data_IF_169925227968
#
_entry.id   IF_169925227968
#
_cell.length_a   1.000
_cell.length_b   1.000
_cell.length_c   1.000
_cell.angle_alpha   90.00
_cell.angle_beta   90.00
_cell.angle_gamma   90.00
#
_symmetry.space_group_name_H-M   'P 1'
#
loop_
_entity.id
_entity.type
_entity.pdbx_description
1 polymer ?
#
# COMPACT_ATOMS: atom_id res chain seq x y z
N UNK A 1 -2.13 -3.49 -15.86
CA UNK A 1 -1.89 -1.73 -15.93
C UNK A 1 -0.09 -1.53 -14.98
N UNK A 2 0.74 -1.16 -16.01
CA UNK A 2 1.52 -0.23 -15.50
C UNK A 2 1.40 0.53 -14.62
N UNK A 3 1.84 0.21 -13.08
CA UNK A 3 1.17 1.13 -12.11
C UNK A 3 2.65 2.00 -11.26
N UNK A 4 3.84 1.81 -12.03
CA UNK A 4 5.25 2.20 -11.62
C UNK A 4 6.07 2.51 -12.55
N UNK A 5 6.68 3.14 -12.79
CA UNK A 5 7.64 3.32 -13.91
C UNK A 5 8.80 2.40 -14.16
N UNK A 6 9.41 1.66 -14.68
CA UNK A 6 10.36 0.48 -14.76
C UNK A 6 11.31 0.68 -16.06
N UNK A 7 12.19 0.50 -15.97
CA UNK A 7 13.50 0.42 -17.34
C UNK A 7 14.37 -0.75 -16.72
N UNK A 8 14.77 -1.73 -17.64
CA UNK A 8 15.41 -2.35 -17.86
C UNK A 8 16.48 -2.65 -18.70
N UNK A 9 18.05 -2.55 -18.46
CA UNK A 9 18.78 -2.42 -19.51
C UNK A 9 19.33 -3.99 -19.24
N UNK A 10 19.77 -4.07 -19.89
CA UNK A 10 20.57 -5.65 -20.29
C UNK A 10 22.01 -5.34 -21.03
N UNK A 11 23.26 -5.74 -20.16
CA UNK A 11 24.56 -5.69 -20.03
C UNK A 11 24.84 -7.25 -20.24
N UNK A 12 24.74 -7.31 -21.86
CA UNK A 12 25.47 -9.02 -22.25
C UNK A 12 27.14 -8.96 -21.75
N UNK A 13 27.70 -9.96 -21.33
CA UNK A 13 29.05 -10.43 -20.85
C UNK A 13 29.47 -9.51 -19.42
N UNK A 14 28.37 -9.30 -18.83
CA UNK A 14 29.07 -8.67 -17.72
C UNK A 14 28.86 -9.47 -16.62
N UNK A 15 28.75 -10.60 -16.44
CA UNK A 15 28.40 -11.71 -15.30
C UNK A 15 27.36 -10.97 -13.74
N UNK A 16 28.25 -10.82 -13.24
CA UNK A 16 27.86 -10.35 -11.96
C UNK A 16 28.36 -8.77 -11.54
N UNK A 17 28.72 -7.83 -12.95
CA UNK A 17 28.92 -7.05 -12.68
C UNK A 17 27.46 -6.28 -13.24
N UNK A 18 27.50 -4.65 -12.22
CA UNK A 18 26.11 -4.00 -12.63
C UNK A 18 27.01 -2.54 -13.22
N UNK A 19 26.29 -1.93 -13.84
CA UNK A 19 26.96 -0.48 -14.15
C UNK A 19 25.48 0.33 -13.95
N UNK A 20 25.66 1.06 -12.99
CA UNK A 20 25.14 1.85 -12.49
C UNK A 20 24.82 3.76 -13.02
N UNK A 21 25.67 3.59 -13.67
CA UNK A 21 26.09 5.24 -14.27
C UNK A 21 24.40 5.72 -14.93
N UNK A 22 23.53 4.71 -15.63
CA UNK A 22 22.40 5.24 -15.91
C UNK A 22 21.06 5.42 -14.68
N UNK A 23 21.57 4.79 -13.94
CA UNK A 23 20.35 4.50 -12.71
C UNK A 23 20.20 6.06 -11.82
N UNK A 24 21.16 6.33 -11.38
CA UNK A 24 20.82 7.51 -10.81
C UNK A 24 20.40 8.97 -11.35
N UNK A 25 20.77 9.44 -12.61
CA UNK A 25 20.17 10.28 -13.43
C UNK A 25 18.27 9.86 -14.12
N UNK A 26 18.49 8.43 -14.22
CA UNK A 26 16.73 8.04 -14.61
C UNK A 26 16.04 8.38 -13.14
N UNK A 27 16.80 7.88 -11.81
CA UNK A 27 15.66 8.19 -10.68
C UNK A 27 15.44 9.85 -10.24
N UNK A 28 16.04 10.44 -10.70
CA UNK A 28 16.19 11.58 -10.47
C UNK A 28 15.26 12.14 -11.70
N UNK A 29 14.86 12.09 -12.20
CA UNK A 29 13.50 12.28 -13.25
C UNK A 29 12.40 12.56 -12.66
N UNK A 30 11.90 11.68 -11.37
CA UNK A 30 10.62 11.57 -10.83
C UNK A 30 10.71 12.15 -9.73
N UNK A 31 9.68 12.50 -9.83
CA UNK A 31 9.31 13.32 -7.90
C UNK A 31 7.90 12.48 -7.73
N UNK A 32 8.52 12.06 -6.47
CA UNK A 32 7.57 11.03 -5.27
C UNK A 32 6.32 11.91 -5.68
N UNK A 33 5.14 11.54 -5.80
CA UNK A 33 3.42 11.89 -5.04
C UNK A 33 3.36 11.26 -3.69
N UNK A 34 3.61 12.28 -2.21
CA UNK A 34 3.87 11.83 -1.43
C UNK A 34 2.19 11.34 -1.07
N UNK A 35 1.12 11.97 -1.70
CA UNK A 35 -0.55 11.76 -1.32
C UNK A 35 -1.13 10.66 -3.02
N UNK A 36 -0.73 9.82 -3.07
CA UNK A 36 -1.49 9.22 -4.28
C UNK A 36 -2.80 9.17 -3.60
N UNK A 37 -4.15 8.91 -4.43
CA UNK A 37 -5.61 9.34 -4.55
C UNK A 37 -5.40 6.98 -4.69
N UNK A 38 -4.94 7.10 -5.58
CA UNK A 38 -4.73 5.10 -5.70
C UNK A 38 -3.28 4.27 -4.88
N UNK A 39 -3.52 3.46 -4.07
CA UNK A 39 -2.54 2.91 -3.43
C UNK A 39 -2.79 1.78 -3.52
N UNK A 40 -1.86 0.45 -4.04
CA UNK A 40 -2.07 -0.68 -3.97
C UNK A 40 -0.35 -1.45 -3.32
N UNK A 41 -1.20 -2.13 -2.44
CA UNK A 41 0.02 -2.95 -1.56
C UNK A 41 -0.11 -4.11 -1.28
N UNK A 42 0.77 -4.77 -1.28
CA UNK A 42 0.58 -6.23 -1.13
C UNK A 42 1.55 -5.98 0.33
N UNK A 43 0.91 -6.32 1.31
CA UNK A 43 1.64 -6.40 2.66
C UNK A 43 2.04 -8.25 3.25
N UNK A 44 3.27 -8.79 3.38
CA UNK A 44 3.71 -9.65 3.66
C UNK A 44 4.87 -9.50 4.40
N UNK A 45 4.77 -10.84 5.34
CA UNK A 45 5.62 -10.84 6.18
C UNK A 45 7.60 -10.91 5.42
N UNK A 46 8.39 -9.74 5.96
CA UNK A 46 9.57 -9.94 5.47
C UNK A 46 10.71 -9.66 6.54
N UNK A 47 11.44 -10.48 6.98
CA UNK A 47 12.24 -10.73 8.05
C UNK A 47 11.77 -11.16 9.15
N UNK A 48 10.55 -11.43 9.51
CA UNK A 48 9.67 -11.61 10.68
C UNK A 48 9.17 -10.56 10.96
N UNK A 49 8.60 -9.91 10.14
CA UNK A 49 8.05 -8.38 10.43
C UNK A 49 7.24 -8.19 9.39
N UNK A 50 5.75 -7.87 9.32
CA UNK A 50 4.60 -6.99 8.95
C UNK A 50 5.16 -5.39 8.75
N UNK A 51 4.74 -4.57 7.68
CA UNK A 51 4.86 -3.53 7.60
C UNK A 51 3.78 -2.83 8.56
N UNK A 52 3.27 -2.18 8.99
CA UNK A 52 2.28 -1.53 9.73
C UNK A 52 1.72 -0.54 8.82
N UNK A 53 2.57 0.26 8.00
CA UNK A 53 1.50 0.86 7.48
C UNK A 53 2.07 1.39 5.62
N UNK A 54 1.51 1.87 4.77
CA UNK A 54 2.11 2.45 3.21
C UNK A 54 1.13 3.00 3.09
N UNK A 55 1.99 4.81 2.26
CA UNK A 55 1.34 5.59 1.91
C UNK A 55 0.52 6.32 3.52
N UNK A 56 -0.60 6.80 3.10
CA UNK A 56 -1.80 7.40 4.04
C UNK A 56 -2.50 5.76 4.74
N UNK A 57 -2.37 4.69 4.71
CA UNK A 57 -3.05 3.31 5.60
C UNK A 57 -1.90 2.72 6.33
N UNK A 58 -2.63 2.87 7.78
CA UNK A 58 -1.90 2.21 8.68
C UNK A 58 -2.80 0.73 9.35
N UNK A 59 -2.22 -0.43 9.53
CA UNK A 59 -2.70 -1.38 9.66
C UNK A 59 -2.95 -1.55 11.30
N UNK A 60 -3.79 -1.58 11.83
CA UNK A 60 -4.19 -1.69 13.26
C UNK A 60 -4.24 -3.03 13.61
N UNK A 61 -5.17 -3.97 13.02
CA UNK A 61 -5.26 -5.49 13.28
C UNK A 61 -5.50 -6.22 12.08
N UNK A 62 -4.44 -7.41 11.91
CA UNK A 62 -4.28 -7.70 10.95
C UNK A 62 -5.82 -9.03 10.33
N UNK A 63 -6.36 -8.87 9.16
CA UNK A 63 -7.22 -9.92 8.68
C UNK A 63 -6.52 -11.46 8.99
N UNK A 64 -5.41 -11.73 8.88
CA UNK A 64 -4.88 -13.31 8.89
C UNK A 64 -3.35 -12.65 9.05
N UNK A 65 -2.63 -13.88 8.82
CA UNK A 65 -1.02 -14.51 9.04
C UNK A 65 -0.69 -14.27 7.25
N UNK A 66 -1.76 -14.47 6.67
CA UNK A 66 -1.00 -14.47 5.23
C UNK A 66 -1.22 -13.45 4.23
N UNK A 67 -0.82 -12.94 3.71
CA UNK A 67 -0.39 -12.04 2.69
C UNK A 67 -2.03 -10.98 2.19
N UNK A 68 -1.75 -10.11 2.47
CA UNK A 68 -3.06 -8.77 2.51
C UNK A 68 -2.81 -8.15 1.54
N UNK A 69 -3.88 -8.24 0.44
CA UNK A 69 -3.69 -7.11 -1.01
C UNK A 69 -5.12 -5.71 -0.52
N UNK A 70 -3.93 -5.06 0.04
CA UNK A 70 -4.68 -3.53 -0.27
C UNK A 70 -5.06 -2.68 -1.22
N UNK A 71 -5.78 -2.85 -2.00
CA UNK A 71 -6.34 -1.32 -3.36
C UNK A 71 -7.17 -0.35 -2.75
N UNK A 72 -7.11 0.37 -2.50
CA UNK A 72 -7.06 1.89 -2.15
C UNK A 72 -7.61 2.92 -3.34
N UNK A 73 -8.83 3.37 -3.33
CA UNK A 73 -9.15 4.42 -4.99
C UNK A 73 -10.08 5.80 -4.29
N UNK A 74 -9.37 6.85 -3.83
CA UNK A 74 -10.04 8.08 -3.70
C UNK A 74 -10.84 9.05 -4.16
N UNK A 75 -11.81 9.13 -4.84
CA UNK A 75 -12.36 9.88 -5.83
C UNK A 75 -13.84 10.71 -5.03
N UNK A 76 -13.70 12.00 -4.97
CA UNK A 76 -15.22 12.89 -4.97
C UNK A 76 -15.23 12.54 -3.28
N UNK A 77 -14.38 12.63 -2.29
CA UNK A 77 -14.82 12.30 -1.26
C UNK A 77 -15.02 11.19 -0.33
N UNK A 78 -15.17 9.73 -1.57
CA UNK A 78 -15.61 8.45 -1.52
C UNK A 78 -13.85 7.66 -1.61
N UNK A 79 -13.47 7.06 -0.79
CA UNK A 79 -12.61 5.96 -0.30
C UNK A 79 -13.48 4.64 -0.45
N UNK A 80 -12.67 4.20 -1.50
CA UNK A 80 -12.91 2.36 -1.67
C UNK A 80 -12.02 1.93 -1.76
N UNK A 81 -12.34 0.88 -0.49
CA UNK A 81 -10.89 -0.26 -0.46
C UNK A 81 -11.65 -1.48 -0.68
N UNK A 82 -10.61 -2.28 -1.28
CA UNK A 82 -10.88 -3.89 -1.90
C UNK A 82 -9.59 -4.26 -1.03
N UNK A 83 -9.74 -5.08 0.02
CA UNK A 83 -9.02 -5.70 0.85
C UNK A 83 -9.20 -7.55 0.74
N UNK A 84 -7.98 -7.60 0.50
CA UNK A 84 -8.30 -9.08 0.26
C UNK A 84 -6.88 -10.07 0.36
N UNK A 85 -7.26 -11.32 1.48
CA UNK A 85 -6.21 -12.53 1.29
C UNK A 85 -5.32 -13.30 0.17
N UNK A 86 -4.09 -12.55 0.43
CA UNK A 86 -3.72 -13.16 -1.07
C UNK A 86 -2.80 -14.58 -0.93
N UNK A 87 -2.68 -15.79 -1.11
CA UNK A 87 -2.11 -16.95 -1.49
C UNK A 87 -1.23 -17.36 -2.50
N UNK A 88 -0.42 -18.21 -2.55
CA UNK A 88 0.40 -18.20 -3.64
C UNK A 88 0.49 -19.69 -3.76
N UNK A 89 0.26 -20.49 -5.05
CA UNK A 89 0.97 -22.04 -4.89
C UNK A 89 1.92 -22.26 -6.19
N UNK A 90 3.08 -22.74 -6.05
CA UNK A 90 3.98 -22.78 -7.33
C UNK A 90 3.41 -23.87 -8.00
N UNK A 91 3.65 -23.25 -8.85
CA UNK A 91 3.21 -24.54 -10.37
C UNK A 91 4.59 -24.96 -11.00
N UNK A 92 5.77 -24.57 -10.50
CA UNK A 92 7.22 -25.00 -11.65
C UNK A 92 8.07 -25.13 -9.92
N UNK A 93 8.86 -25.99 -9.88
CA UNK A 93 10.22 -26.10 -9.43
C UNK A 93 11.40 -26.04 -10.19
N UNK A 94 12.07 -25.77 -9.59
CA UNK A 94 13.32 -26.26 -10.44
C UNK A 94 13.98 -27.38 -10.40
N UNK A 95 14.21 -28.59 -11.33
CA UNK A 95 14.68 -29.62 -11.08
C UNK A 95 15.92 -29.57 -10.25
N UNK A 96 16.78 -28.57 -10.51
CA UNK A 96 18.59 -29.06 -9.79
C UNK A 96 18.35 -28.64 -8.38
N UNK A 97 17.69 -27.30 -8.16
CA UNK A 97 17.82 -26.73 -6.82
C UNK A 97 16.43 -27.20 -5.86
N UNK A 98 15.50 -27.45 -6.95
CA UNK A 98 13.79 -27.36 -6.22
C UNK A 98 13.29 -25.81 -5.83
N UNK A 99 13.90 -25.08 -6.25
CA UNK A 99 13.56 -23.52 -6.21
C UNK A 99 11.56 -23.33 -6.76
N UNK A 100 11.31 -22.67 -5.59
CA UNK A 100 9.82 -22.94 -6.66
C UNK A 100 9.97 -21.60 -7.50
N UNK A 101 9.17 -21.72 -8.85
CA UNK A 101 9.83 -20.99 -9.97
C UNK A 101 8.91 -20.00 -10.22
N UNK A 102 7.38 -20.95 -10.35
CA UNK A 102 6.21 -19.88 -11.13
C UNK A 102 5.21 -20.12 -9.53
N UNK A 103 4.33 -19.26 -9.65
CA UNK A 103 2.78 -19.34 -8.65
C UNK A 103 1.70 -18.85 -9.30
N UNK A 104 0.56 -19.85 -9.13
CA UNK A 104 -0.68 -19.12 -9.58
C UNK A 104 -0.73 -18.10 -7.97
N UNK A 105 -1.84 -17.06 -8.50
CA UNK A 105 -2.03 -16.33 -6.93
C UNK A 105 -3.49 -16.02 -7.10
N UNK A 106 -3.98 -16.45 -6.04
CA UNK A 106 -5.59 -16.69 -5.09
C UNK A 106 -5.86 -15.37 -4.60
N UNK A 107 -7.27 -15.29 -4.30
CA UNK A 107 -7.64 -13.94 -3.86
C UNK A 107 -9.25 -14.48 -3.28
N UNK A 108 -8.98 -13.87 -2.03
CA UNK A 108 -9.98 -14.43 -1.31
C UNK A 108 -10.75 -13.04 -0.49
N UNK A 109 -11.70 -12.25 0.07
CA UNK A 109 -12.29 -11.35 0.63
C UNK A 109 -11.58 -11.45 2.07
N UNK A 110 -10.77 -10.52 2.26
CA UNK A 110 -10.10 -10.54 3.89
C UNK A 110 -11.44 -10.51 4.37
N UNK A 111 -11.12 -10.47 6.01
CA UNK A 111 -12.24 -9.79 6.92
C UNK A 111 -11.98 -10.62 8.66
N UNK A 112 -11.91 -9.31 9.47
CA UNK A 112 -11.74 -8.96 10.67
C UNK A 112 -10.17 -8.39 11.01
N UNK A 113 -10.61 -7.73 9.66
CA UNK A 113 -9.01 -6.48 10.38
C UNK A 113 -9.74 -5.27 10.48
N UNK A 114 -8.62 -4.64 11.13
CA UNK A 114 -8.65 -2.79 11.63
C UNK A 114 -7.64 -2.07 10.70
N UNK A 115 -8.09 -0.94 9.67
CA UNK A 115 -7.41 -0.30 9.42
C UNK A 115 -7.77 1.60 9.76
N UNK A 116 -6.37 1.94 9.53
CA UNK A 116 -6.98 3.33 9.90
C UNK A 116 -5.93 4.34 8.43
N UNK A 117 -7.11 5.12 7.71
CA UNK A 117 -6.76 5.91 6.81
C UNK A 117 -6.50 7.32 7.44
N UNK A 118 -4.92 7.61 7.15
CA UNK A 118 -4.89 8.68 7.51
C UNK A 118 -5.59 9.49 6.55
N UNK A 119 -5.53 11.35 6.26
CA UNK A 119 -6.51 11.90 5.51
C UNK A 119 -5.98 13.59 5.71
N UNK A 120 -6.03 14.05 4.74
CA UNK A 120 -5.88 15.67 4.44
C UNK A 120 -6.56 16.00 3.31
N UNK A 121 -6.26 17.82 3.41
CA UNK A 121 -6.88 18.49 2.35
C UNK A 121 -6.35 18.16 0.38
N UNK A 122 -5.29 17.50 0.56
CA UNK A 122 -4.97 17.00 -0.91
C UNK A 122 -5.72 15.55 -0.97
N UNK A 123 -5.95 15.11 -0.43
CA UNK A 123 -6.47 13.72 -0.57
C UNK A 123 -7.91 13.40 -0.81
N UNK A 124 -8.88 14.51 0.44
CA UNK A 124 -9.95 15.27 0.38
C UNK A 124 -10.72 16.54 0.50
N UNK A 125 -11.47 16.40 0.03
CA UNK A 125 -12.61 18.07 0.65
C UNK A 125 -12.74 17.70 2.31
N UNK A 126 -12.09 18.45 3.23
CA UNK A 126 -11.79 18.53 4.49
C UNK A 126 -13.53 19.35 5.08
N UNK A 127 -13.93 20.16 4.25
CA UNK A 127 -15.37 21.04 4.21
C UNK A 127 -16.53 19.68 3.93
N UNK A 128 -16.11 18.82 3.55
CA UNK A 128 -17.17 17.68 3.21
C UNK A 128 -17.46 16.75 3.77
N UNK A 129 -18.66 16.07 3.96
CA UNK A 129 -18.69 14.46 4.74
C UNK A 129 -17.37 13.53 3.67
N UNK A 130 -16.46 12.28 4.22
CA UNK A 130 -16.18 11.45 3.83
C UNK A 130 -16.65 10.53 3.76
N UNK A 131 -16.51 9.45 2.57
CA UNK A 131 -17.45 7.89 2.62
C UNK A 131 -16.04 7.05 2.83
N UNK A 132 -16.62 6.02 3.14
CA UNK A 132 -15.40 5.19 3.35
C UNK A 132 -16.08 3.67 2.84
N UNK A 133 -15.47 3.16 1.73
CA UNK A 133 -16.46 1.55 1.53
C UNK A 133 -15.12 0.40 1.25
N UNK A 134 -15.56 -0.70 2.24
CA UNK A 134 -14.43 -1.42 2.54
C UNK A 134 -15.37 -2.88 1.99
N UNK A 135 -14.56 -3.48 0.82
CA UNK A 135 -15.24 -4.66 0.04
C UNK A 135 -16.68 -4.49 -0.80
N UNK A 136 -17.04 -3.11 -0.85
CA UNK A 136 -18.70 -3.05 -1.30
C UNK A 136 -19.25 -2.59 -0.15
N UNK A 137 -18.86 -2.83 1.24
CA UNK A 137 -19.86 -2.39 2.26
C UNK A 137 -19.65 -0.81 2.79
N UNK A 138 -20.70 0.32 2.93
CA UNK A 138 -20.05 1.87 3.75
C UNK A 138 -19.64 1.00 5.13
N UNK A 139 -18.81 1.28 5.45
CA UNK A 139 -18.18 1.33 6.78
C UNK A 139 -18.45 2.81 7.63
N UNK A 140 -18.37 3.88 6.89
CA UNK A 140 -18.09 5.08 7.31
C UNK A 140 -18.99 6.30 6.64
N UNK A 141 -19.33 7.33 6.83
CA UNK A 141 -20.02 7.99 6.54
C UNK A 141 -20.40 9.66 7.12
N UNK A 142 -19.15 10.33 6.95
CA UNK A 142 -19.19 11.98 8.19
C UNK A 142 -18.16 12.47 7.74
N UNK A 143 -18.13 13.63 8.73
CA UNK A 143 -16.63 14.85 8.76
C UNK A 143 -15.87 14.07 9.52
N UNK A 144 -14.56 14.54 9.00
CA UNK A 144 -13.47 14.33 9.87
C UNK A 144 -12.94 15.76 9.94
N UNK A 145 -12.40 15.78 11.30
CA UNK A 145 -12.09 17.10 12.00
C UNK A 145 -10.19 16.80 12.41
N UNK A 146 -9.88 18.31 11.91
CA UNK A 146 -8.18 17.94 12.34
C UNK A 146 -8.49 17.78 13.83
N UNK A 147 -6.99 17.15 14.23
CA UNK A 147 -6.61 16.81 15.41
C UNK A 147 -5.61 16.40 15.75
N UNK A 148 -4.73 16.96 16.77
CA UNK A 148 -2.86 16.60 16.91
C UNK A 148 -2.52 15.17 17.17
N UNK A 149 -3.39 14.61 17.88
CA UNK A 149 -3.41 12.96 18.00
C UNK A 149 -2.83 12.47 16.48
N UNK A 150 -3.46 12.43 15.47
CA UNK A 150 -3.83 12.24 14.44
C UNK A 150 -2.16 12.80 13.96
N UNK A 151 -2.00 13.66 13.89
CA UNK A 151 -0.63 14.67 13.32
C UNK A 151 0.75 13.86 13.99
N UNK A 152 0.30 13.37 15.41
CA UNK A 152 1.53 13.10 15.81
C UNK A 152 1.58 11.23 15.60
N UNK A 153 0.93 10.81 15.74
CA UNK A 153 0.60 9.26 15.21
C UNK A 153 0.96 8.91 14.10
N UNK A 154 0.69 9.81 13.09
CA UNK A 154 1.39 9.74 11.63
C UNK A 154 2.53 9.88 11.12
N UNK A 155 2.90 10.92 11.95
CA UNK A 155 4.74 11.40 11.89
C UNK A 155 5.39 10.59 12.97
N UNK A 156 5.18 9.47 13.86
CA UNK A 156 5.47 8.57 14.30
C UNK A 156 5.28 7.19 13.13
N UNK A 157 4.42 7.01 12.81
CA UNK A 157 4.18 5.92 12.00
C UNK A 157 4.80 5.99 10.42
N UNK A 158 5.57 6.74 10.26
CA UNK A 158 5.60 7.41 8.66
C UNK A 158 7.23 8.13 8.46
N UNK A 159 7.50 8.99 9.39
CA UNK A 159 9.08 9.15 9.72
C UNK A 159 9.13 10.31 9.16
N UNK A 160 8.31 10.79 7.72
CA UNK A 160 7.98 11.55 6.91
C UNK A 160 7.51 12.76 6.86
N UNK A 161 8.06 13.89 6.66
CA UNK A 161 7.53 15.24 6.90
C UNK A 161 6.49 15.68 6.32
N UNK A 162 6.37 14.84 4.74
CA UNK A 162 5.31 15.07 3.84
C UNK A 162 4.11 13.94 4.07
N UNK A 163 4.38 13.32 5.05
CA UNK A 163 3.06 12.17 5.61
C UNK A 163 2.19 12.54 6.84
N UNK A 164 2.40 13.90 7.42
CA UNK A 164 1.94 14.44 8.77
C UNK A 164 0.04 14.57 7.94
N UNK A 165 -0.74 13.70 9.12
CA UNK A 165 -2.22 13.99 8.54
C UNK A 165 -3.02 14.64 9.46
N UNK A 166 -3.24 15.52 9.49
CA UNK A 166 -4.27 15.75 10.89
C UNK A 166 -5.71 15.18 11.31
N UNK A 167 -5.95 14.33 10.63
CA UNK A 167 -6.90 13.35 10.93
C UNK A 167 -7.10 11.91 10.13
N UNK A 168 -7.61 11.31 10.85
CA UNK A 168 -7.61 9.75 10.43
C UNK A 168 -9.10 9.19 10.05
N UNK A 169 -9.86 8.29 9.60
CA UNK A 169 -10.90 7.41 9.90
C UNK A 169 -10.32 5.85 10.12
N UNK A 170 -10.90 5.58 11.18
CA UNK A 170 -10.66 4.00 11.76
C UNK A 170 -12.03 3.33 11.36
N UNK A 171 -11.57 2.30 10.09
CA UNK A 171 -12.56 0.80 9.80
C UNK A 171 -12.25 -0.45 10.04
N UNK A 172 -13.38 -1.34 10.31
CA UNK A 172 -13.04 -2.49 10.74
C UNK A 172 -13.68 -3.37 9.59
N UNK A 173 -13.56 -4.34 9.11
CA UNK A 173 -13.70 -5.39 8.33
C UNK A 173 -13.81 -6.88 8.03
#
# INVERSE_FOLDING_TARGET
KPMFQHRINLLPNMQHSIDYRLTPPWLKSFTRNPYPKTVLWEDFEMDGRHRTGFYNLQVLARPSEERTYYEMNIKDNVISLSIDDVKYTATQKDPQWGIEMKFNRTYSKAMGGKLRIYLNDKLVDMNKAVTVIVNGKQVFNGKVNANLRDMIDSCMEFYDPYRVYPCSVTVEY
#
